data_IF_970548182638
#
_entry.id   IF_970548182638
#
_cell.length_a   1.000
_cell.length_b   1.000
_cell.length_c   1.000
_cell.angle_alpha   90.00
_cell.angle_beta   90.00
_cell.angle_gamma   90.00
#
_symmetry.space_group_name_H-M   'P 1'
#
loop_
_entity.id
_entity.type
_entity.pdbx_description
1 polymer ?
#
# COMPACT_ATOMS: atom_id res chain seq x y z
N UNK A 1 56.16 2.20 -25.63
CA UNK A 1 57.24 1.34 -24.59
C UNK A 1 55.69 1.35 -23.82
N UNK A 2 55.22 -0.34 -23.91
CA UNK A 2 54.12 -0.54 -23.55
C UNK A 2 54.68 -0.96 -21.92
N UNK A 3 53.92 -0.44 -20.95
CA UNK A 3 53.82 -0.56 -19.71
C UNK A 3 52.90 -2.03 -19.73
N UNK A 4 53.31 -3.15 -19.37
CA UNK A 4 52.82 -4.32 -19.55
C UNK A 4 51.65 -3.95 -18.17
N UNK A 5 50.88 -4.24 -18.22
CA UNK A 5 49.79 -3.77 -17.11
C UNK A 5 49.86 -5.23 -16.27
N UNK A 6 50.90 -5.26 -15.38
CA UNK A 6 50.85 -6.16 -14.32
C UNK A 6 49.72 -7.08 -13.29
N UNK A 7 49.44 -8.01 -12.91
CA UNK A 7 48.73 -9.30 -11.76
C UNK A 7 48.35 -8.15 -11.00
N UNK A 8 49.16 -7.17 -10.09
CA UNK A 8 49.01 -6.57 -9.04
C UNK A 8 48.40 -4.88 -9.50
N UNK A 9 48.28 -4.43 -11.15
CA UNK A 9 47.75 -3.56 -11.43
C UNK A 9 46.14 -3.96 -11.45
N UNK A 10 45.68 -5.04 -11.78
CA UNK A 10 44.79 -5.52 -12.02
C UNK A 10 43.93 -5.93 -11.08
N UNK A 11 44.53 -6.12 -9.77
CA UNK A 11 44.28 -6.19 -8.40
C UNK A 11 43.46 -4.81 -8.07
N UNK A 12 44.57 -3.65 -7.94
CA UNK A 12 43.98 -2.60 -7.44
C UNK A 12 42.76 -2.20 -8.19
N UNK A 13 42.84 -2.25 -9.71
CA UNK A 13 41.92 -2.14 -10.52
C UNK A 13 40.30 -2.88 -9.80
N UNK A 14 40.60 -3.98 -9.91
CA UNK A 14 39.13 -4.35 -9.35
C UNK A 14 38.95 -3.97 -7.90
N UNK A 15 39.91 -3.75 -7.03
CA UNK A 15 39.93 -3.24 -5.92
C UNK A 15 39.04 -1.74 -5.97
N UNK A 16 39.34 -0.73 -6.78
CA UNK A 16 38.77 0.24 -7.14
C UNK A 16 37.56 -0.11 -7.47
N UNK A 17 37.35 -0.63 -8.66
CA UNK A 17 35.57 -0.93 -9.23
C UNK A 17 34.87 -1.86 -8.13
N UNK A 18 35.39 -2.17 -7.13
CA UNK A 18 34.22 -2.98 -6.03
C UNK A 18 34.19 -1.79 -5.39
N UNK A 19 35.06 -1.42 -4.91
CA UNK A 19 35.14 0.63 -4.06
C UNK A 19 34.09 1.31 -4.58
N UNK A 20 33.70 1.60 -5.87
CA UNK A 20 33.11 2.42 -6.69
C UNK A 20 31.47 1.92 -6.75
N UNK A 21 31.64 0.16 -6.84
CA UNK A 21 30.17 -0.57 -7.06
C UNK A 21 29.56 -0.50 -5.58
N UNK A 22 30.71 -0.48 -4.52
CA UNK A 22 29.65 -0.18 -3.22
C UNK A 22 29.46 1.14 -2.96
N UNK A 23 29.75 2.17 -3.26
CA UNK A 23 29.48 3.34 -3.49
C UNK A 23 28.76 3.36 -3.98
N UNK A 24 28.00 3.27 -5.20
CA UNK A 24 26.68 3.49 -6.41
C UNK A 24 25.61 2.78 -5.33
N UNK A 25 25.78 1.72 -5.06
CA UNK A 25 24.86 0.36 -4.38
C UNK A 25 24.21 1.62 -3.28
N UNK A 26 25.29 2.20 -1.86
CA UNK A 26 25.06 2.85 -1.05
C UNK A 26 24.06 4.10 -1.11
N UNK A 27 24.30 4.74 -2.71
CA UNK A 27 23.60 5.91 -3.26
C UNK A 27 22.47 5.49 -3.48
N UNK A 28 22.37 4.24 -3.87
CA UNK A 28 21.13 3.95 -4.24
C UNK A 28 19.77 3.21 -3.86
N UNK A 29 20.40 3.31 -2.56
CA UNK A 29 19.18 3.40 -1.35
C UNK A 29 18.39 4.83 -1.01
N UNK A 30 17.33 4.95 -1.55
CA UNK A 30 16.44 6.26 -2.20
C UNK A 30 15.26 6.37 -1.11
N UNK A 31 14.63 7.53 -1.29
CA UNK A 31 13.42 7.56 -0.29
C UNK A 31 12.26 6.40 -1.23
N UNK A 32 12.32 5.71 -2.71
CA UNK A 32 11.06 5.57 -3.81
C UNK A 32 11.53 3.73 -2.67
N UNK A 33 12.62 3.57 -2.39
CA UNK A 33 12.35 2.12 -2.06
C UNK A 33 11.75 2.27 -0.59
N UNK A 34 12.06 3.14 0.14
CA UNK A 34 11.30 3.29 1.86
C UNK A 34 9.76 3.39 1.52
N UNK A 35 9.46 4.31 0.47
CA UNK A 35 8.10 3.86 0.24
C UNK A 35 7.18 2.79 -0.44
N UNK A 36 7.88 1.93 -1.20
CA UNK A 36 7.87 0.55 -1.77
C UNK A 36 7.73 -0.30 -0.91
N UNK A 37 8.52 -0.44 0.27
CA UNK A 37 8.71 -1.44 0.97
C UNK A 37 7.94 -1.03 2.56
N UNK A 38 7.51 0.44 2.61
CA UNK A 38 6.19 0.50 3.95
C UNK A 38 5.02 -0.52 2.91
N UNK A 39 4.64 0.29 1.79
CA UNK A 39 3.44 -0.29 0.95
C UNK A 39 3.36 -2.01 1.22
N UNK A 40 4.44 -2.53 0.79
CA UNK A 40 4.33 -3.64 0.83
C UNK A 40 4.02 -4.43 2.38
N UNK A 41 4.47 -3.76 3.19
CA UNK A 41 4.29 -4.34 4.12
C UNK A 41 3.32 -3.79 4.96
N UNK A 42 2.68 -2.99 4.73
CA UNK A 42 1.23 -2.66 5.56
C UNK A 42 0.00 -3.59 4.57
N UNK A 43 0.72 -3.93 3.26
CA UNK A 43 -0.60 -4.78 2.42
C UNK A 43 -0.38 -5.95 3.27
N UNK A 44 0.96 -6.59 3.54
CA UNK A 44 1.35 -7.99 3.97
C UNK A 44 1.08 -7.84 5.34
N UNK A 45 0.80 -6.82 6.17
CA UNK A 45 0.58 -6.93 7.76
C UNK A 45 -1.18 -7.30 7.18
N UNK A 46 -1.94 -6.38 6.61
CA UNK A 46 -3.62 -6.15 6.36
C UNK A 46 -3.67 -7.49 6.04
N UNK A 47 -3.09 -8.24 5.16
CA UNK A 47 -3.71 -9.83 4.71
C UNK A 47 -3.73 -10.31 6.19
N UNK A 48 -2.32 -10.84 7.11
CA UNK A 48 -2.00 -11.33 8.23
C UNK A 48 -2.98 -11.41 9.01
N UNK A 49 -3.48 -9.94 9.44
CA UNK A 49 -4.33 -9.50 10.24
C UNK A 49 -5.58 -10.68 10.02
N UNK A 50 -6.11 -10.15 8.34
CA UNK A 50 -7.22 -10.73 8.13
C UNK A 50 -7.41 -12.05 8.12
N UNK A 51 -6.34 -12.72 8.19
CA UNK A 51 -6.37 -14.57 8.18
C UNK A 51 -6.09 -15.04 9.93
N UNK A 52 -5.24 -13.89 10.75
CA UNK A 52 -5.39 -14.13 12.37
C UNK A 52 -6.69 -14.04 13.14
N UNK A 53 -7.38 -12.67 12.18
CA UNK A 53 -8.90 -12.52 12.40
C UNK A 53 -9.77 -13.74 12.51
N UNK A 54 -9.87 -14.02 11.13
CA UNK A 54 -10.23 -15.18 10.64
C UNK A 54 -9.94 -16.46 11.80
N UNK A 55 -9.06 -17.05 12.38
CA UNK A 55 -8.85 -18.18 13.17
C UNK A 55 -8.75 -17.41 14.72
N UNK A 56 -9.04 -16.44 14.60
CA UNK A 56 -9.31 -16.23 16.42
C UNK A 56 -11.09 -15.97 16.47
N UNK A 57 -11.50 -15.95 15.26
CA UNK A 57 -13.15 -15.99 15.33
C UNK A 57 -13.25 -17.56 15.23
N UNK A 58 -12.96 -18.36 14.51
CA UNK A 58 -12.71 -19.97 13.98
C UNK A 58 -12.50 -20.36 16.15
N UNK A 59 -12.10 -19.87 16.86
CA UNK A 59 -11.17 -20.36 18.09
C UNK A 59 -12.17 -20.04 18.86
N UNK A 60 -12.32 -18.92 19.60
CA UNK A 60 -13.38 -18.09 19.97
C UNK A 60 -14.87 -18.65 19.57
N UNK A 61 -15.26 -19.09 18.90
CA UNK A 61 -16.65 -19.44 18.12
C UNK A 61 -16.90 -20.65 19.60
N UNK A 62 -15.56 -21.77 19.96
CA UNK A 62 -15.65 -22.58 21.12
C UNK A 62 -16.50 -22.10 22.17
N UNK A 63 -16.46 -21.21 22.69
CA UNK A 63 -15.88 -20.15 23.48
C UNK A 63 -17.49 -19.23 23.51
N UNK A 64 -17.83 -18.87 22.53
CA UNK A 64 -19.43 -17.75 22.59
C UNK A 64 -19.61 -17.80 21.01
N UNK A 65 -20.50 -19.34 20.23
CA UNK A 65 -20.97 -19.20 19.15
C UNK A 65 -21.63 -17.96 19.00
N UNK A 66 -22.21 -17.24 19.44
CA UNK A 66 -22.75 -16.12 19.16
C UNK A 66 -22.42 -14.93 18.76
N UNK A 67 -21.21 -14.84 18.71
CA UNK A 67 -20.43 -13.77 18.75
C UNK A 67 -19.84 -13.18 17.11
N UNK A 68 -19.88 -14.35 16.45
CA UNK A 68 -19.81 -14.14 14.72
C UNK A 68 -20.60 -12.93 14.36
N UNK A 69 -22.20 -13.15 14.57
CA UNK A 69 -22.98 -12.77 13.70
C UNK A 69 -23.28 -10.81 14.34
N UNK A 70 -22.50 -11.09 15.61
CA UNK A 70 -22.82 -9.66 15.69
C UNK A 70 -21.57 -8.52 15.64
N UNK A 71 -20.50 -9.14 15.29
CA UNK A 71 -19.33 -8.09 15.12
C UNK A 71 -18.71 -8.31 13.84
N UNK A 72 -18.55 -7.48 12.83
CA UNK A 72 -18.09 -7.56 11.52
C UNK A 72 -16.99 -7.04 11.21
N UNK A 73 -16.59 -6.23 12.16
CA UNK A 73 -14.77 -5.24 11.99
C UNK A 73 -14.09 -6.55 13.15
N UNK A 74 -13.10 -6.62 12.05
CA UNK A 74 -12.28 -7.76 13.04
C UNK A 74 -11.40 -6.75 13.94
N UNK A 75 -10.81 -5.44 13.77
CA UNK A 75 -9.95 -4.57 14.86
C UNK A 75 -10.91 -4.34 15.82
N UNK A 76 -12.03 -4.52 15.93
CA UNK A 76 -13.32 -4.28 17.41
C UNK A 76 -13.18 -5.79 18.06
N UNK A 77 -13.19 -6.56 16.82
CA UNK A 77 -13.19 -7.88 17.65
C UNK A 77 -12.24 -8.70 18.18
N UNK A 78 -10.70 -8.05 17.57
CA UNK A 78 -9.80 -8.61 18.91
C UNK A 78 -9.81 -7.87 19.77
N UNK A 79 -10.05 -6.51 19.94
CA UNK A 79 -9.97 -5.46 21.53
C UNK A 79 -10.78 -5.98 21.95
N UNK A 80 -12.22 -6.55 22.06
CA UNK A 80 -13.13 -7.01 23.07
C UNK A 80 -12.69 -8.76 23.65
N UNK A 81 -11.62 -9.40 22.74
CA UNK A 81 -11.22 -10.60 23.03
C UNK A 81 -10.13 -10.32 24.04
N UNK A 82 -9.46 -8.82 23.81
CA UNK A 82 -8.41 -9.18 25.39
C UNK A 82 -9.16 -8.43 26.15
N UNK A 83 -10.61 -7.86 26.29
CA UNK A 83 -11.02 -6.76 27.15
C UNK A 83 -11.81 -7.76 27.64
N UNK A 84 -11.93 -9.02 28.13
CA UNK A 84 -12.26 -9.56 28.68
C UNK A 84 -14.37 -9.04 29.53
N UNK A 85 -14.84 -8.52 28.40
CA UNK A 85 -15.99 -8.19 28.86
C UNK A 85 -16.79 -9.21 28.70
N UNK A 86 -17.88 -9.52 29.76
CA UNK A 86 -19.11 -10.69 29.74
C UNK A 86 -19.72 -10.58 28.42
N UNK A 87 -19.48 -10.76 27.38
CA UNK A 87 -20.81 -10.93 26.62
C UNK A 87 -21.97 -11.68 26.89
N UNK A 88 -22.77 -10.92 27.95
CA UNK A 88 -24.02 -11.04 28.02
C UNK A 88 -24.94 -11.70 27.22
N UNK A 89 -25.36 -13.37 27.35
CA UNK A 89 -25.40 -14.11 26.11
C UNK A 89 -25.48 -15.59 26.01
N UNK A 90 -24.24 -15.92 26.63
CA UNK A 90 -23.06 -17.48 26.57
C UNK A 90 -24.51 -18.53 27.43
N UNK A 91 -25.39 -18.81 26.79
CA UNK A 91 -25.73 -20.11 27.17
C UNK A 91 -25.22 -21.52 26.58
N UNK A 92 -25.02 -21.29 25.68
CA UNK A 92 -24.73 -22.47 24.97
C UNK A 92 -22.60 -22.59 24.74
N UNK A 93 -21.92 -21.51 25.38
CA UNK A 93 -20.47 -21.36 25.11
C UNK A 93 -20.08 -22.82 26.28
N UNK A 94 -18.75 -23.44 25.29
CA UNK A 94 -17.91 -23.99 26.37
C UNK A 94 -17.19 -23.32 27.77
N UNK A 95 -16.93 -24.01 28.43
CA UNK A 95 -15.94 -23.53 29.67
C UNK A 95 -14.85 -24.28 29.30
N UNK A 96 -13.91 -22.72 28.88
CA UNK A 96 -12.59 -22.73 28.44
C UNK A 96 -11.99 -23.23 29.75
N UNK A 97 -10.28 -24.21 29.62
CA UNK A 97 -9.65 -24.17 30.66
C UNK A 97 -8.42 -22.83 30.81
N UNK A 98 -7.73 -22.17 31.76
CA UNK A 98 -7.03 -21.32 31.66
C UNK A 98 -6.11 -21.01 30.79
N UNK A 99 -5.68 -22.33 30.80
CA UNK A 99 -4.15 -22.71 29.17
C UNK A 99 -5.04 -22.24 27.96
N UNK A 100 -6.08 -22.81 27.76
CA UNK A 100 -6.79 -22.68 26.72
C UNK A 100 -7.44 -21.22 26.82
N UNK A 101 -8.05 -20.41 27.60
CA UNK A 101 -7.88 -19.01 27.56
C UNK A 101 -6.59 -17.91 27.26
N UNK A 102 -5.92 -18.37 27.66
CA UNK A 102 -4.39 -17.56 27.54
C UNK A 102 -3.68 -17.44 26.24
N UNK A 103 -3.91 -19.02 25.66
CA UNK A 103 -3.58 -19.47 24.14
C UNK A 103 -4.94 -18.81 23.31
N UNK A 104 -5.74 -18.16 23.21
CA UNK A 104 -6.87 -17.52 22.60
C UNK A 104 -6.17 -15.93 22.76
N UNK A 105 -6.27 -15.45 23.99
CA UNK A 105 -5.81 -14.03 24.30
C UNK A 105 -4.65 -13.67 23.71
N UNK A 106 -3.23 -14.71 23.55
CA UNK A 106 -2.04 -14.39 23.23
C UNK A 106 -2.02 -14.38 21.68
N UNK A 107 -3.22 -15.01 20.77
CA UNK A 107 -3.28 -15.00 19.19
C UNK A 107 -3.73 -13.62 19.11
N UNK A 108 -4.99 -13.35 19.99
CA UNK A 108 -5.55 -11.44 20.08
C UNK A 108 -4.00 -10.61 20.54
N UNK A 109 -3.68 -10.71 20.96
CA UNK A 109 -2.53 -9.73 21.50
C UNK A 109 -1.50 -9.77 20.20
N UNK A 110 -1.00 -10.96 19.67
CA UNK A 110 -0.08 -10.23 18.56
C UNK A 110 -1.34 -9.91 17.59
N UNK A 111 -2.02 -10.46 17.08
CA UNK A 111 -2.84 -9.77 16.09
C UNK A 111 -3.16 -8.14 16.55
N UNK A 112 -3.36 -7.61 17.39
CA UNK A 112 -3.45 -6.21 17.78
C UNK A 112 -2.22 -5.22 17.97
N UNK A 113 -1.06 -6.59 18.20
CA UNK A 113 0.76 -5.97 17.84
C UNK A 113 0.70 -5.59 16.16
N UNK A 114 -0.09 -6.48 15.48
CA UNK A 114 0.19 -5.78 13.81
C UNK A 114 -0.86 -4.63 13.54
N UNK A 115 -1.94 -4.76 14.05
CA UNK A 115 -2.91 -3.85 13.95
C UNK A 115 -2.22 -2.27 14.26
N UNK A 116 -1.45 -2.33 15.24
CA UNK A 116 -0.83 -0.94 15.48
C UNK A 116 0.51 -0.52 14.92
N UNK A 117 1.08 -1.96 14.14
CA UNK A 117 1.79 -1.31 13.57
C UNK A 117 1.79 -1.44 11.89
N UNK A 118 0.54 -1.64 11.80
CA UNK A 118 0.17 -0.94 10.21
C UNK A 118 0.10 0.40 10.56
N UNK A 119 -0.83 0.76 11.48
CA UNK A 119 -1.06 2.15 11.41
C UNK A 119 0.56 3.20 11.60
N UNK A 120 1.17 2.58 12.38
CA UNK A 120 2.82 2.86 12.38
C UNK A 120 2.75 3.52 11.24
N UNK A 121 3.10 2.43 10.53
CA UNK A 121 3.72 2.45 9.02
C UNK A 121 2.72 3.44 8.30
N UNK A 122 1.43 3.06 8.46
CA UNK A 122 0.68 4.10 7.84
C UNK A 122 1.25 6.08 8.16
N UNK A 123 1.46 6.33 9.16
CA UNK A 123 1.75 7.35 9.42
C UNK A 123 3.20 7.92 8.76
N UNK A 124 4.44 6.36 9.31
CA UNK A 124 5.43 6.84 8.67
C UNK A 124 5.40 6.80 7.02
N UNK A 125 4.80 6.27 6.22
CA UNK A 125 4.44 6.22 4.44
C UNK A 125 4.06 7.67 4.47
N UNK A 126 2.96 8.38 5.33
CA UNK A 126 2.82 9.74 4.82
C UNK A 126 3.58 11.06 5.01
N UNK A 127 4.77 11.16 6.45
CA UNK A 127 5.54 12.03 6.87
C UNK A 127 6.87 11.75 5.37
N UNK A 128 6.90 10.23 5.13
CA UNK A 128 7.87 10.26 4.11
C UNK A 128 7.45 10.95 2.48
N UNK A 129 6.02 10.50 2.33
CA UNK A 129 5.54 11.13 0.95
C UNK A 129 5.16 12.51 0.76
N UNK A 130 4.91 12.84 2.14
CA UNK A 130 4.95 14.29 2.28
C UNK A 130 5.91 15.40 2.56
N UNK A 131 7.31 14.72 2.43
CA UNK A 131 8.27 15.43 2.86
C UNK A 131 9.10 15.29 1.11
N UNK A 132 8.22 14.23 0.49
CA UNK A 132 9.13 13.59 -1.23
C UNK A 132 8.44 14.15 -2.33
N UNK A 133 7.04 13.71 -1.95
CA UNK A 133 6.07 13.54 -3.13
C UNK A 133 4.31 14.24 -2.65
N UNK A 134 4.41 15.66 -1.98
CA UNK A 134 3.30 16.36 -1.32
C UNK A 134 1.93 16.57 -2.42
N UNK A 135 2.11 16.82 -4.00
CA UNK A 135 1.10 16.65 -4.63
C UNK A 135 0.47 15.33 -5.11
N UNK A 136 1.27 14.33 -5.50
CA UNK A 136 0.60 12.80 -5.07
C UNK A 136 -0.35 12.48 -3.74
N UNK A 137 0.58 13.12 -3.01
CA UNK A 137 0.23 12.35 -1.50
C UNK A 137 -1.10 13.47 -1.43
N UNK A 138 -1.73 14.18 -1.72
CA UNK A 138 -2.61 15.16 -1.54
C UNK A 138 -3.59 14.84 -2.49
N UNK A 139 -3.36 13.84 -3.98
CA UNK A 139 -4.09 13.88 -4.87
C UNK A 139 -4.83 12.16 -4.68
N UNK A 140 -3.85 11.68 -4.37
CA UNK A 140 -4.35 10.29 -4.00
C UNK A 140 -4.97 9.48 -2.67
N UNK A 141 -4.22 10.14 -1.81
CA UNK A 141 -3.96 9.72 -0.06
C UNK A 141 -2.37 9.05 -0.06
N UNK A 142 -2.31 8.75 1.06
CA UNK A 142 -1.16 7.96 1.59
C UNK A 142 -0.93 6.21 0.51
N UNK A 143 -2.39 5.91 0.95
CA UNK A 143 -1.99 4.40 0.52
C UNK A 143 -2.45 4.26 -0.95
N UNK A 144 -3.11 4.74 -1.76
CA UNK A 144 -3.40 4.99 -3.03
C UNK A 144 -1.81 5.16 -4.15
N UNK A 145 -1.58 6.50 -3.53
CA UNK A 145 -0.21 7.07 -4.19
C UNK A 145 0.82 6.14 -3.80
N UNK A 146 1.54 5.18 -2.46
CA UNK A 146 2.06 4.65 -2.09
C UNK A 146 1.84 2.92 -3.10
N UNK A 147 0.64 2.71 -3.49
CA UNK A 147 0.62 1.82 -4.66
C UNK A 147 0.44 1.81 -5.74
N UNK A 148 0.54 3.10 -6.71
CA UNK A 148 0.69 3.79 -8.28
C UNK A 148 2.40 3.75 -8.15
N UNK A 149 2.98 4.21 -6.87
CA UNK A 149 4.48 4.28 -6.94
C UNK A 149 5.47 3.27 -6.80
N UNK A 150 4.59 1.95 -6.26
CA UNK A 150 5.12 0.93 -6.59
C UNK A 150 4.60 0.08 -7.50
N UNK A 151 4.46 0.08 -8.47
CA UNK A 151 4.09 -0.01 -10.06
C UNK A 151 5.16 0.64 -10.87
N UNK A 152 4.90 1.71 -10.23
CA UNK A 152 5.70 2.67 -11.28
C UNK A 152 7.52 2.47 -11.22
N UNK A 153 7.49 2.22 -9.42
CA UNK A 153 9.11 1.68 -8.73
C UNK A 153 9.72 2.58 -8.94
N UNK A 154 9.43 4.23 -9.04
CA UNK A 154 10.06 5.17 -8.79
C UNK A 154 9.51 6.33 -8.89
N UNK A 155 9.88 7.73 -8.23
CA UNK A 155 9.43 9.08 -8.73
C UNK A 155 9.91 8.97 -10.22
N UNK A 156 11.03 8.96 -10.49
CA UNK A 156 11.35 8.93 -12.10
C UNK A 156 10.34 8.63 -12.98
N UNK A 157 10.04 7.44 -13.57
CA UNK A 157 9.58 6.85 -13.55
C UNK A 157 8.09 6.97 -13.55
N UNK A 158 7.79 6.85 -12.18
CA UNK A 158 5.88 7.41 -12.28
C UNK A 158 5.90 8.85 -13.15
N UNK A 159 6.89 10.05 -12.99
CA UNK A 159 6.83 11.46 -13.61
C UNK A 159 6.79 11.22 -15.38
N UNK A 160 7.43 10.21 -15.79
CA UNK A 160 7.94 9.53 -17.32
C UNK A 160 6.65 8.91 -17.34
N UNK A 161 5.90 8.48 -16.90
CA UNK A 161 4.27 7.10 -17.50
C UNK A 161 3.46 8.53 -18.99
N UNK A 162 2.75 8.23 -19.19
CA UNK A 162 1.16 8.82 -19.63
C UNK A 162 0.24 8.39 -18.53
N UNK A 163 -0.64 9.23 -18.78
CA UNK A 163 -1.92 9.54 -18.12
C UNK A 163 -2.71 7.86 -18.08
N UNK A 164 -3.06 7.46 -19.68
CA UNK A 164 -3.10 6.14 -19.71
C UNK A 164 -2.75 5.45 -19.20
N UNK A 165 -1.47 4.84 -19.11
CA UNK A 165 -0.50 4.32 -18.20
C UNK A 165 -1.30 4.17 -16.67
N UNK A 166 -0.58 5.61 -15.97
CA UNK A 166 -1.34 5.59 -15.05
C UNK A 166 -2.74 5.30 -14.50
N UNK A 167 -3.57 5.48 -15.45
CA UNK A 167 -5.02 5.46 -14.56
C UNK A 167 -5.20 3.74 -15.10
N UNK A 168 -4.28 2.31 -15.66
CA UNK A 168 -4.14 1.73 -15.36
C UNK A 168 -2.97 0.71 -14.64
N UNK A 169 -2.44 1.61 -13.79
CA UNK A 169 -1.42 0.66 -13.01
C UNK A 169 -2.30 -0.12 -11.62
N UNK A 170 -2.26 -1.45 -11.42
CA UNK A 170 -2.78 -2.68 -10.81
C UNK A 170 -4.28 -3.25 -11.69
N UNK A 171 -3.98 -2.65 -12.85
CA UNK A 171 -5.05 -3.61 -13.64
C UNK A 171 -4.17 -4.25 -14.94
N UNK A 172 -2.90 -4.78 -14.74
CA UNK A 172 -1.83 -5.41 -15.90
C UNK A 172 -2.77 -5.87 -16.07
N UNK A 173 -2.75 -7.34 -15.18
CA UNK A 173 -3.40 -8.66 -15.66
C UNK A 173 -4.83 -8.59 -16.68
N UNK A 174 -5.81 -7.97 -16.28
CA UNK A 174 -6.96 -7.79 -17.07
C UNK A 174 -6.68 -6.60 -18.61
N UNK A 175 -5.44 -6.36 -18.32
CA UNK A 175 -4.93 -5.63 -19.73
C UNK A 175 -4.41 -6.08 -20.52
N UNK A 176 -3.64 -7.14 -19.69
CA UNK A 176 -2.94 -7.98 -20.91
C UNK A 176 -3.85 -9.01 -21.75
N UNK A 177 -4.93 -9.49 -20.59
CA UNK A 177 -5.77 -10.28 -21.04
C UNK A 177 -6.39 -9.83 -22.28
N UNK A 178 -7.37 -8.61 -22.52
CA UNK A 178 -7.54 -7.80 -23.11
C UNK A 178 -6.61 -7.87 -24.74
N UNK A 179 -5.51 -7.52 -24.59
CA UNK A 179 -4.26 -7.55 -25.20
C UNK A 179 -4.48 -8.74 -26.35
N UNK A 180 -4.18 -9.69 -25.19
CA UNK A 180 -4.03 -11.27 -25.78
C UNK A 180 -5.49 -12.07 -26.47
N UNK A 181 -6.42 -11.69 -25.69
CA UNK A 181 -7.55 -12.84 -25.81
C UNK A 181 -9.00 -11.56 -26.84
N UNK A 182 -8.48 -10.22 -26.42
CA UNK A 182 -9.53 -9.05 -27.08
C UNK A 182 -11.22 -9.31 -25.97
N UNK A 183 -10.59 -9.79 -24.78
CA UNK A 183 -11.82 -9.60 -23.76
C UNK A 183 -11.88 -8.30 -23.27
N UNK A 184 -13.21 -8.00 -22.68
CA UNK A 184 -13.27 -6.14 -22.52
C UNK A 184 -12.40 -5.20 -21.88
N UNK A 185 -11.70 -4.04 -22.08
CA UNK A 185 -10.31 -3.67 -21.31
C UNK A 185 -10.80 -3.17 -20.05
N UNK A 186 -9.55 -3.19 -19.13
CA UNK A 186 -10.43 -2.63 -17.85
C UNK A 186 -10.11 -1.21 -17.75
N UNK A 187 -11.22 -0.28 -17.23
CA UNK A 187 -10.97 1.26 -17.39
C UNK A 187 -10.49 1.50 -16.43
N UNK A 188 -9.58 1.18 -15.24
CA UNK A 188 -9.24 1.66 -13.57
C UNK A 188 -8.61 0.80 -13.40
N UNK A 189 -7.48 0.94 -12.73
CA UNK A 189 -6.69 -0.14 -11.90
C UNK A 189 -6.41 0.54 -10.49
N UNK A 190 -5.21 0.66 -9.78
CA UNK A 190 -5.95 1.23 -8.25
C UNK A 190 -6.46 2.28 -7.65
N UNK A 191 -6.19 3.49 -8.68
CA UNK A 191 -6.96 4.88 -8.68
C UNK A 191 -8.79 4.58 -8.61
N UNK A 192 -9.25 2.95 -8.54
CA UNK A 192 -10.69 3.00 -8.39
C UNK A 192 -11.16 3.32 -7.13
N UNK A 193 -10.18 2.90 -6.16
CA UNK A 193 -10.67 3.30 -4.83
C UNK A 193 -10.44 4.51 -4.03
N UNK A 194 -10.04 5.26 -5.17
CA UNK A 194 -10.32 7.02 -5.17
C UNK A 194 -11.35 7.52 -4.31
N UNK A 195 -12.34 8.19 -3.39
CA UNK A 195 -13.46 8.65 -2.93
C UNK A 195 -13.81 9.12 -4.63
N UNK A 196 -13.44 10.09 -5.21
CA UNK A 196 -13.90 10.58 -6.43
C UNK A 196 -14.65 9.12 -7.10
N UNK A 197 -13.52 8.40 -7.45
CA UNK A 197 -14.18 7.65 -8.56
C UNK A 197 -15.60 6.15 -7.55
N UNK A 198 -15.31 6.47 -6.62
CA UNK A 198 -16.02 5.45 -5.65
C UNK A 198 -17.36 5.88 -5.89
N UNK A 199 -17.58 7.64 -5.27
CA UNK A 199 -19.06 8.15 -5.50
C UNK A 199 -19.43 8.82 -6.67
N UNK A 200 -18.68 8.33 -8.08
CA UNK A 200 -19.45 9.08 -8.85
C UNK A 200 -20.42 7.90 -9.63
N UNK A 201 -21.50 7.97 -10.96
CA UNK A 201 -22.19 7.18 -11.41
C UNK A 201 -21.38 6.52 -12.03
N UNK A 202 -22.13 5.09 -12.40
CA UNK A 202 -20.99 3.93 -12.97
C UNK A 202 -20.61 4.51 -14.46
N UNK A 203 -21.37 5.06 -14.83
CA UNK A 203 -20.90 5.44 -16.63
C UNK A 203 -19.87 6.33 -16.59
N UNK A 204 -19.82 7.50 -15.62
CA UNK A 204 -18.88 8.21 -15.11
C UNK A 204 -17.61 7.71 -14.12
N UNK A 205 -17.70 6.95 -14.05
CA UNK A 205 -16.26 6.21 -13.22
C UNK A 205 -15.23 6.05 -14.52
N UNK A 206 -15.65 5.80 -15.15
CA UNK A 206 -13.93 5.93 -16.23
C UNK A 206 -13.92 7.16 -16.91
N UNK A 207 -14.81 8.33 -16.74
CA UNK A 207 -14.36 9.11 -17.16
C UNK A 207 -13.56 10.44 -16.07
N UNK A 208 -13.67 9.99 -14.61
CA UNK A 208 -13.72 10.40 -12.96
C UNK A 208 -12.00 9.84 -13.21
N UNK A 209 -12.11 8.34 -13.34
CA UNK A 209 -10.64 8.08 -13.34
C UNK A 209 -9.87 8.54 -14.55
N UNK A 210 -9.91 8.62 -15.97
CA UNK A 210 -9.07 9.35 -16.62
C UNK A 210 -8.32 10.78 -16.31
N UNK A 211 -9.78 11.75 -15.28
CA UNK A 211 -9.37 13.27 -15.07
C UNK A 211 -8.30 13.08 -14.04
N UNK A 212 -8.65 12.27 -13.56
CA UNK A 212 -7.89 11.69 -11.82
C UNK A 212 -6.52 11.41 -12.51
N UNK A 213 -6.35 10.50 -13.31
CA UNK A 213 -4.74 9.94 -13.87
C UNK A 213 -4.24 11.69 -14.58
N UNK A 214 -5.35 12.26 -15.21
CA UNK A 214 -4.41 13.26 -16.05
C UNK A 214 -3.87 14.22 -15.06
N UNK A 215 -4.43 14.45 -14.17
CA UNK A 215 -3.85 15.36 -12.69
C UNK A 215 -2.76 15.07 -12.20
N UNK A 216 -2.99 13.50 -11.80
CA UNK A 216 -2.08 12.71 -11.06
C UNK A 216 -0.57 12.64 -11.83
N UNK A 217 -0.52 12.80 -13.68
CA UNK A 217 0.20 12.78 -14.27
C UNK A 217 1.41 13.79 -13.81
N UNK A 218 0.54 15.59 -14.25
CA UNK A 218 1.26 16.93 -14.25
C UNK A 218 1.89 16.99 -12.49
N UNK A 219 0.75 16.15 -11.28
CA UNK A 219 1.22 16.73 -10.71
C UNK A 219 2.69 15.71 -10.10
N UNK A 220 2.77 14.51 -10.80
CA UNK A 220 4.17 14.00 -10.75
C UNK A 220 5.38 14.17 -11.07
N UNK A 221 4.93 14.94 -12.61
CA UNK A 221 6.20 15.33 -12.59
C UNK A 221 6.60 16.92 -11.84
N UNK A 222 5.47 17.25 -11.60
CA UNK A 222 6.40 18.61 -10.45
C UNK A 222 6.68 18.05 -9.31
N UNK A 223 5.87 16.94 -8.67
CA UNK A 223 6.99 16.83 -7.79
C UNK A 223 7.94 16.27 -7.57
N UNK A 224 8.32 15.34 -9.44
CA UNK A 224 10.20 15.26 -9.39
C UNK A 224 10.98 16.08 -10.10
N UNK A 225 10.24 17.01 -10.48
CA UNK A 225 11.19 18.35 -10.70
C UNK A 225 11.21 19.31 -9.67
N UNK A 226 10.56 18.81 -8.83
CA UNK A 226 10.62 19.87 -7.31
C UNK A 226 9.88 21.33 -7.51
N UNK A 227 8.60 21.67 -8.11
CA UNK A 227 7.80 22.13 -8.56
C UNK A 227 7.19 22.89 -6.72
N UNK A 228 6.78 23.77 -7.42
CA UNK A 228 5.50 24.52 -6.41
C UNK A 228 4.21 23.12 -6.39
N UNK A 229 3.52 23.65 -5.00
CA UNK A 229 2.31 23.05 -4.57
C UNK A 229 1.52 23.21 -5.07
N UNK A 230 1.13 22.32 -5.96
CA UNK A 230 -0.50 22.57 -7.23
C UNK A 230 -1.29 21.74 -7.48
N UNK A 231 -1.49 20.77 -6.35
CA UNK A 231 -2.67 20.14 -5.84
C UNK A 231 -4.05 20.33 -5.16
N UNK A 232 -3.90 21.32 -4.71
CA UNK A 232 -5.15 21.50 -4.23
C UNK A 232 -5.73 22.50 -5.46
N UNK A 233 -5.63 23.06 -6.60
CA UNK A 233 -6.01 23.87 -7.88
C UNK A 233 -6.31 22.47 -8.35
N UNK A 234 -5.71 21.43 -8.38
CA UNK A 234 -6.29 20.14 -9.30
C UNK A 234 -7.44 19.21 -8.61
N UNK A 235 -7.29 18.99 -7.10
CA UNK A 235 -8.41 18.42 -6.56
C UNK A 235 -9.54 19.41 -6.32
N UNK A 236 -9.82 20.78 -6.59
CA UNK A 236 -10.99 22.08 -6.60
C UNK A 236 -11.42 21.67 -8.06
N UNK A 237 -10.75 21.51 -9.42
CA UNK A 237 -10.74 21.25 -10.51
C UNK A 237 -11.91 20.45 -10.83
N UNK A 238 -11.23 18.95 -10.16
CA UNK A 238 -12.22 17.65 -10.30
C UNK A 238 -13.12 17.79 -9.55
N UNK A 239 -13.35 17.81 -8.39
CA UNK A 239 -14.54 18.03 -7.83
C UNK A 239 -15.76 18.70 -8.35
N UNK A 240 -14.99 20.43 -8.98
CA UNK A 240 -16.06 20.83 -10.02
C UNK A 240 -16.85 20.14 -11.15
N UNK A 241 -16.14 19.27 -11.91
CA UNK A 241 -16.55 18.42 -12.72
C UNK A 241 -17.38 17.11 -12.52
N UNK A 242 -17.35 16.86 -11.50
CA UNK A 242 -17.94 15.34 -11.16
C UNK A 242 -18.58 15.32 -9.86
N UNK A 243 -18.88 17.04 -9.01
CA UNK A 243 -19.79 16.93 -8.23
C UNK A 243 -21.00 17.73 -9.01
#
# INVERSE_FOLDING_TARGET
MDKDFNAEDFQKLREKAISLAKVKVKESVSKDLMIINAINNIEEIEKTVNVFASRLRDWFMIKNPELEDAISDNEYFVKVVLSDEPISGSVMGAVLDQDDEHAIKALAAITQGMIETKTFLLLYLEKVMGAYCKNILYLAGPTIGAKLFRDAKSLKRFASLQSSTIQLLGAEKALFRHIKTGAKPPKYGHIVNHPLIINAKKDDKGKAARALADKLSMAARVDYFKGEFIADKYLTDLKKKFN
#
